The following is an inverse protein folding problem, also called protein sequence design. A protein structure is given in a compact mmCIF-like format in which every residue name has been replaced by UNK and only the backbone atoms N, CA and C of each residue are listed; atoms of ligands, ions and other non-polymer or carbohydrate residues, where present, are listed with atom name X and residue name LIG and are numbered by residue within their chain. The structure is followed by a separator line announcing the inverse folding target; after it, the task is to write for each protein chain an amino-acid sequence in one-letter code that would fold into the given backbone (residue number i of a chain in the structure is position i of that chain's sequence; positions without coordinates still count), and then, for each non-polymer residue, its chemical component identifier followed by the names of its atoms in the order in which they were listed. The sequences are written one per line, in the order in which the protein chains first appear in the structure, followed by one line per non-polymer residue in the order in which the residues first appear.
data_IF_468245865241
#
_entry.id   IF_468245865241
#
_cell.length_a   1.000
_cell.length_b   1.000
_cell.length_c   1.000
_cell.angle_alpha   90.00
_cell.angle_beta   90.00
_cell.angle_gamma   90.00
#
_symmetry.space_group_name_H-M   'P 1'
#
loop_
_entity.id
_entity.type
_entity.pdbx_description
1 polymer ?
#
# COMPACT_ATOMS: atom_id res chain seq x y z
N UNK A 1 2.29 -24.30 3.85
CA UNK A 1 1.89 -23.27 4.57
C UNK A 1 1.82 -22.17 3.22
N UNK A 2 1.06 -22.05 2.28
CA UNK A 2 0.91 -20.99 1.38
C UNK A 2 1.67 -19.72 2.12
N UNK A 3 2.65 -18.47 1.87
CA UNK A 3 2.91 -17.40 2.32
C UNK A 3 1.83 -16.45 1.95
N UNK A 4 1.45 -16.14 3.45
CA UNK A 4 0.00 -14.89 3.55
C UNK A 4 0.47 -13.87 2.70
N UNK A 5 1.68 -13.31 1.91
CA UNK A 5 1.52 -12.53 1.35
C UNK A 5 2.83 -12.47 0.51
N UNK A 6 2.69 -11.86 -1.18
CA UNK A 6 3.73 -12.30 -2.13
C UNK A 6 4.19 -10.72 -1.77
N UNK A 7 5.90 -11.04 -1.87
CA UNK A 7 6.52 -9.77 -2.55
C UNK A 7 6.40 -9.35 -3.90
N UNK A 8 6.36 -8.37 -3.54
CA UNK A 8 6.54 -7.69 -5.80
C UNK A 8 7.58 -6.50 -5.67
N UNK A 9 7.76 -6.15 -6.82
CA UNK A 9 8.92 -5.19 -6.69
C UNK A 9 8.37 -3.79 -7.48
N UNK A 10 7.71 -2.86 -7.28
CA UNK A 10 7.19 -1.79 -7.76
C UNK A 10 8.58 -0.23 -7.96
N UNK A 11 8.75 0.50 -8.70
CA UNK A 11 9.56 1.62 -8.91
C UNK A 11 8.37 2.78 -8.37
N UNK A 12 8.89 3.32 -7.41
CA UNK A 12 7.75 4.68 -7.51
C UNK A 12 8.76 5.99 -7.48
N UNK A 13 8.51 6.84 -7.55
CA UNK A 13 9.24 8.15 -7.40
C UNK A 13 9.65 8.58 -5.96
N UNK A 14 10.54 9.25 -6.39
CA UNK A 14 12.03 9.38 -4.69
C UNK A 14 10.74 10.11 -3.37
N UNK A 15 10.16 11.25 -4.86
CA UNK A 15 9.44 12.65 -3.82
C UNK A 15 7.93 11.52 -3.08
N UNK A 16 7.40 10.50 -3.81
CA UNK A 16 6.40 9.98 -3.37
C UNK A 16 6.93 8.50 -1.99
N UNK A 17 8.22 7.76 -2.40
CA UNK A 17 8.71 7.54 -1.46
C UNK A 17 8.95 8.21 -0.24
N UNK A 18 9.24 9.32 -0.42
CA UNK A 18 9.45 9.99 1.35
C UNK A 18 8.52 10.08 1.71
N UNK A 19 7.26 11.06 0.78
CA UNK A 19 5.99 10.88 1.47
C UNK A 19 5.24 9.66 2.03
N UNK A 20 5.46 8.75 1.56
CA UNK A 20 4.98 7.26 2.64
C UNK A 20 5.56 6.97 3.53
N UNK A 21 6.69 6.84 3.28
CA UNK A 21 7.91 6.97 5.13
C UNK A 21 7.43 8.23 5.68
N UNK A 22 7.05 9.00 5.69
CA UNK A 22 6.40 10.12 6.72
C UNK A 22 5.22 9.67 7.59
N UNK A 23 3.86 9.20 6.43
CA UNK A 23 2.76 8.87 6.58
C UNK A 23 2.92 7.96 7.25
N UNK A 24 3.80 6.59 7.00
CA UNK A 24 4.08 5.24 7.51
C UNK A 24 4.87 5.22 9.49
N UNK A 25 5.83 6.22 9.45
CA UNK A 25 5.83 6.70 10.74
C UNK A 25 4.77 7.13 11.83
N UNK A 26 4.25 8.30 10.87
CA UNK A 26 3.51 8.71 11.84
C UNK A 26 2.24 7.84 12.10
N UNK A 27 1.90 6.58 11.57
CA UNK A 27 1.16 6.01 11.98
C UNK A 27 1.46 4.76 12.64
N UNK A 28 2.71 4.67 13.45
CA UNK A 28 3.64 3.62 13.78
C UNK A 28 3.57 2.40 13.38
N UNK A 29 3.64 1.86 11.45
CA UNK A 29 3.33 1.09 10.55
C UNK A 29 5.28 0.98 9.67
N UNK A 30 5.34 -0.11 9.52
CA UNK A 30 6.59 -0.24 8.28
C UNK A 30 5.56 0.00 6.99
N UNK A 31 6.94 0.53 6.63
CA UNK A 31 6.84 0.98 4.84
C UNK A 31 5.69 -0.22 4.18
N UNK A 32 5.99 -0.86 4.08
CA UNK A 32 4.99 -1.99 3.39
C UNK A 32 3.92 -2.24 3.96
N UNK A 33 3.67 -2.49 5.34
CA UNK A 33 2.09 -2.47 5.79
C UNK A 33 1.42 -1.02 5.14
N UNK A 34 1.91 -0.09 5.82
CA UNK A 34 1.49 1.37 5.26
C UNK A 34 0.99 1.21 3.64
N UNK A 35 1.89 0.60 3.10
CA UNK A 35 1.49 0.89 1.08
C UNK A 35 0.42 -0.09 1.17
N UNK A 36 0.14 -1.27 2.20
CA UNK A 36 -0.45 -2.23 1.46
C UNK A 36 -2.04 -1.93 1.72
N UNK A 37 -1.98 -1.71 2.85
CA UNK A 37 -3.20 -0.35 3.52
C UNK A 37 -4.16 0.23 2.73
N UNK A 38 -3.05 1.03 1.91
CA UNK A 38 -3.85 2.33 0.85
C UNK A 38 -4.05 1.28 -0.58
N UNK A 39 -3.54 0.40 -0.81
CA UNK A 39 -3.55 -0.08 -1.97
C UNK A 39 -4.77 -0.83 -1.63
N UNK A 40 -5.03 -1.48 -0.65
CA UNK A 40 -6.25 -2.07 -0.44
C UNK A 40 -7.91 -1.64 -0.61
N UNK A 41 -7.28 -0.17 0.52
CA UNK A 41 -8.30 1.00 0.17
C UNK A 41 -8.82 1.27 -0.94
N UNK A 42 -7.61 1.33 -1.87
CA UNK A 42 -7.93 1.76 -3.21
C UNK A 42 -8.78 0.91 -4.03
N UNK A 43 -8.05 -0.42 -3.91
CA UNK A 43 -9.16 -1.33 -4.83
C UNK A 43 -10.73 -1.97 -4.11
N UNK A 44 -10.72 -1.53 -3.26
CA UNK A 44 -12.09 -1.40 -2.89
C UNK A 44 -12.87 -0.72 -3.14
N UNK A 45 -12.15 1.13 -3.07
CA UNK A 45 -13.01 1.94 -3.97
C UNK A 45 -13.22 2.03 -5.38
N UNK A 46 -12.28 1.15 -6.22
CA UNK A 46 -12.53 0.83 -7.79
C UNK A 46 -13.78 0.10 -7.26
N UNK A 47 -13.39 -1.45 -6.75
CA UNK A 47 -14.65 -2.77 -6.75
C UNK A 47 -16.18 -1.74 -7.04
N UNK A 48 -16.32 -1.00 -5.46
CA UNK A 48 -17.64 -0.26 -5.40
C UNK A 48 -17.90 0.95 -6.75
N UNK A 49 -17.27 1.05 -7.27
CA UNK A 49 -17.50 2.30 -8.36
C UNK A 49 -17.33 1.74 -9.74
N UNK A 50 -16.86 0.03 -9.92
CA UNK A 50 -16.98 -0.83 -11.15
C UNK A 50 -17.63 -1.82 -10.11
N UNK A 51 -18.91 -1.98 -10.21
CA UNK A 51 -19.73 -3.28 -10.02
C UNK A 51 -19.22 -4.09 -10.94
N UNK A 52 -18.59 -5.39 -11.16
CA UNK A 52 -18.57 -6.75 -12.17
C UNK A 52 -20.09 -6.62 -12.72
#
# INVERSE_FOLDING_TARGET
MKPLKNKVSITLDEDLVERIKQLAENDDRSFSQYINLVLKDYVNKVDATHPK
#
